data_IF_504118322132
#
_entry.id   IF_504118322132
#
_cell.length_a   1.000
_cell.length_b   1.000
_cell.length_c   1.000
_cell.angle_alpha   90.00
_cell.angle_beta   90.00
_cell.angle_gamma   90.00
#
_symmetry.space_group_name_H-M   'P 1'
#
loop_
_entity.id
_entity.type
_entity.pdbx_description
1 polymer ?
#
# COMPACT_ATOMS: atom_id res chain seq x y z
N UNK A 1 47.70 52.14 -32.77
CA UNK A 1 45.76 52.06 -32.97
C UNK A 1 45.50 51.28 -31.88
N UNK A 2 44.58 51.99 -31.03
CA UNK A 2 43.91 51.92 -29.33
C UNK A 2 44.05 50.77 -29.13
N UNK A 3 44.84 50.92 -28.03
CA UNK A 3 44.96 50.26 -26.69
C UNK A 3 43.38 49.56 -25.65
N UNK A 4 43.08 48.68 -25.04
CA UNK A 4 43.80 47.57 -24.14
C UNK A 4 42.97 48.36 -22.76
N UNK A 5 42.61 47.61 -21.98
CA UNK A 5 42.17 47.05 -20.55
C UNK A 5 41.45 47.77 -19.81
N UNK A 6 41.09 47.61 -18.68
CA UNK A 6 40.39 46.93 -17.68
C UNK A 6 40.66 48.09 -16.49
N UNK A 7 39.47 48.64 -15.69
CA UNK A 7 39.30 48.59 -14.11
C UNK A 7 38.49 48.65 -13.83
N UNK A 8 37.19 48.98 -13.21
CA UNK A 8 37.29 48.23 -11.46
C UNK A 8 36.11 49.75 -11.02
N UNK A 9 35.22 49.38 -10.32
CA UNK A 9 34.69 49.46 -9.03
C UNK A 9 34.08 50.77 -7.98
N UNK A 10 33.16 50.43 -7.56
CA UNK A 10 32.67 51.44 -5.96
C UNK A 10 32.23 52.87 -6.86
N UNK A 11 30.53 52.69 -5.79
CA UNK A 11 30.10 53.56 -5.06
C UNK A 11 29.33 54.60 -5.29
N UNK A 12 27.78 55.11 -5.32
CA UNK A 12 27.27 54.50 -3.63
C UNK A 12 26.22 55.95 -3.82
N UNK A 13 24.87 55.14 -3.60
CA UNK A 13 23.62 56.07 -2.37
C UNK A 13 23.04 57.15 -2.71
N UNK A 14 21.53 57.08 -3.53
CA UNK A 14 20.13 57.26 -2.25
C UNK A 14 20.21 58.68 -2.25
N UNK A 15 18.50 59.05 -2.94
CA UNK A 15 18.07 59.75 -2.30
C UNK A 15 16.38 59.53 -2.48
N UNK A 16 15.59 59.75 -1.26
CA UNK A 16 13.84 59.36 -0.78
C UNK A 16 13.46 60.32 -1.68
N UNK A 17 11.75 59.67 -1.60
CA UNK A 17 10.48 60.59 -1.36
C UNK A 17 9.00 60.35 -2.26
N UNK A 18 7.92 59.15 -2.10
CA UNK A 18 7.27 60.12 -2.03
C UNK A 18 5.84 59.30 -1.17
N UNK A 19 5.68 59.51 0.16
CA UNK A 19 3.89 59.84 0.31
C UNK A 19 2.46 59.90 -0.47
N UNK A 20 2.05 59.48 -0.80
CA UNK A 20 0.21 59.98 -0.92
C UNK A 20 -0.71 59.12 -0.47
N UNK A 21 -1.76 59.45 0.01
CA UNK A 21 -2.94 59.08 1.30
C UNK A 21 -4.15 58.52 0.09
N UNK A 22 -4.42 57.83 0.03
CA UNK A 22 -6.15 57.68 -0.13
C UNK A 22 -7.12 57.42 -1.01
N UNK A 23 -7.46 55.94 -1.15
CA UNK A 23 -9.04 56.06 -1.00
C UNK A 23 -9.28 54.45 -0.98
N UNK A 24 -10.12 54.69 0.27
CA UNK A 24 -11.15 53.43 0.82
C UNK A 24 -12.03 53.07 -0.02
N UNK A 25 -11.98 52.27 -0.95
CA UNK A 25 -13.53 51.78 -1.22
C UNK A 25 -13.76 50.07 -0.61
N UNK A 26 -14.00 50.23 0.66
CA UNK A 26 -15.07 48.89 0.71
C UNK A 26 -16.40 48.83 0.16
N UNK A 27 -16.56 47.54 -0.54
CA UNK A 27 -17.29 47.19 -1.01
C UNK A 27 -17.47 45.45 -0.49
N UNK A 28 -17.87 45.73 0.47
CA UNK A 28 -18.44 44.22 1.26
C UNK A 28 -18.93 43.26 0.39
N UNK A 29 -18.00 42.61 0.29
CA UNK A 29 -18.77 40.83 0.11
C UNK A 29 -19.07 40.31 1.32
N UNK A 30 -19.75 39.99 2.28
CA UNK A 30 -18.96 39.31 3.65
C UNK A 30 -20.37 38.14 3.46
N UNK A 31 -20.05 37.66 2.25
CA UNK A 31 -21.03 35.93 2.52
C UNK A 31 -19.48 34.79 1.58
N UNK A 32 -18.41 34.70 2.45
CA UNK A 32 -17.83 33.36 1.98
C UNK A 32 -16.94 32.94 3.25
N UNK A 33 -17.43 33.64 3.95
CA UNK A 33 -15.50 33.26 4.90
C UNK A 33 -16.20 32.42 6.05
N UNK A 34 -17.60 31.68 6.37
CA UNK A 34 -17.78 30.94 7.21
C UNK A 34 -18.09 29.64 6.89
N UNK A 35 -18.18 29.35 5.50
CA UNK A 35 -17.82 27.91 4.69
C UNK A 35 -16.72 26.74 5.32
N UNK A 36 -15.73 27.53 4.78
CA UNK A 36 -14.44 26.68 5.30
C UNK A 36 -13.84 26.63 6.12
N UNK A 37 -13.98 27.81 7.60
CA UNK A 37 -13.91 27.58 8.64
C UNK A 37 -14.70 26.15 9.03
N UNK A 38 -16.08 25.89 8.76
CA UNK A 38 -17.02 25.07 9.14
C UNK A 38 -16.39 23.43 8.55
N UNK A 39 -16.03 23.35 7.48
CA UNK A 39 -15.79 22.07 6.96
C UNK A 39 -14.71 21.59 7.12
N UNK A 40 -13.28 22.23 7.39
CA UNK A 40 -11.99 22.44 8.36
C UNK A 40 -12.15 21.43 9.63
N UNK A 41 -12.95 22.24 10.87
CA UNK A 41 -13.34 21.96 12.31
C UNK A 41 -14.12 20.24 11.78
N UNK A 42 -14.87 20.88 10.86
CA UNK A 42 -16.09 19.17 10.88
C UNK A 42 -14.62 18.27 10.32
N UNK A 43 -14.10 18.49 9.54
CA UNK A 43 -12.98 16.92 9.25
C UNK A 43 -12.44 16.94 9.58
N UNK A 44 -11.60 18.10 10.77
CA UNK A 44 -10.19 17.91 12.37
C UNK A 44 -10.99 17.29 13.32
N UNK A 45 -12.56 17.09 13.31
CA UNK A 45 -13.09 16.59 14.50
C UNK A 45 -13.74 15.12 13.94
N UNK A 46 -13.96 14.97 12.88
CA UNK A 46 -13.97 13.76 12.31
C UNK A 46 -12.57 12.44 12.21
N UNK A 47 -11.62 13.44 12.05
CA UNK A 47 -10.46 12.69 12.25
C UNK A 47 -9.92 12.14 13.30
N UNK A 48 -10.24 13.24 14.30
CA UNK A 48 -9.87 12.68 15.89
C UNK A 48 -10.49 11.76 16.19
N UNK A 49 -11.92 11.91 16.22
CA UNK A 49 -12.68 10.69 16.52
C UNK A 49 -12.26 9.06 15.85
N UNK A 50 -11.77 9.00 14.79
CA UNK A 50 -11.28 8.11 14.19
C UNK A 50 -9.72 7.23 14.73
N UNK A 51 -8.78 8.75 15.10
CA UNK A 51 -7.52 8.33 16.26
C UNK A 51 -8.38 7.56 17.28
N UNK A 52 -9.27 7.86 17.75
CA UNK A 52 -9.54 7.51 19.36
C UNK A 52 -10.25 6.08 19.10
N UNK A 53 -10.34 5.50 18.09
CA UNK A 53 -11.21 3.96 17.39
C UNK A 53 -9.92 3.40 17.41
N UNK A 54 -8.76 3.82 16.73
CA UNK A 54 -7.92 3.35 16.09
C UNK A 54 -6.77 2.93 17.60
N UNK A 55 -6.79 4.13 18.40
CA UNK A 55 -6.00 4.05 19.62
C UNK A 55 -6.62 3.13 20.66
N UNK A 56 -8.10 3.00 20.40
CA UNK A 56 -8.80 2.05 21.49
C UNK A 56 -8.72 0.28 21.06
N UNK A 57 -8.54 0.05 19.80
CA UNK A 57 -8.21 -0.68 18.76
C UNK A 57 -6.61 -1.87 19.34
N UNK A 58 -6.20 -0.50 19.17
CA UNK A 58 -4.32 -0.44 20.11
C UNK A 58 -4.21 -1.38 21.43
N UNK A 59 -5.07 -0.54 22.23
CA UNK A 59 -5.07 -0.69 23.31
C UNK A 59 -5.73 -2.23 23.38
N UNK A 60 -7.01 -2.75 23.01
CA UNK A 60 -7.56 -3.64 23.71
C UNK A 60 -6.71 -5.28 22.87
N UNK A 61 -6.27 -4.35 21.66
CA UNK A 61 -5.41 -5.86 21.46
C UNK A 61 -4.12 -5.91 21.99
N UNK A 62 -3.47 -4.59 22.22
CA UNK A 62 -2.11 -5.07 22.59
C UNK A 62 -1.06 -5.19 21.05
N UNK A 63 -1.46 -4.24 20.67
CA UNK A 63 -0.52 -4.33 19.46
C UNK A 63 -1.08 -2.47 18.58
N UNK A 64 0.27 -2.65 17.62
CA UNK A 64 0.43 -1.46 16.94
C UNK A 64 -0.09 -1.26 15.60
N UNK A 65 -1.21 -0.58 15.52
CA UNK A 65 -1.73 -0.63 14.04
C UNK A 65 -1.61 0.52 13.06
N UNK A 66 -1.46 0.16 11.63
CA UNK A 66 -1.46 1.36 10.65
C UNK A 66 -2.64 1.21 9.47
N UNK A 67 -3.67 2.24 9.12
CA UNK A 67 -4.75 2.13 8.28
C UNK A 67 -3.85 3.13 7.92
N UNK A 68 -4.38 2.67 6.10
CA UNK A 68 -4.67 4.06 5.04
C UNK A 68 -5.95 3.20 4.52
N UNK A 69 -6.76 4.01 3.99
CA UNK A 69 -7.58 3.73 3.31
C UNK A 69 -7.98 4.77 1.76
N UNK A 70 -8.93 5.45 0.68
CA UNK A 70 -8.89 5.38 -0.35
C UNK A 70 -10.01 5.07 -0.94
N UNK A 71 -11.47 6.02 -0.70
CA UNK A 71 -12.33 5.66 -1.81
C UNK A 71 -12.11 6.51 -3.09
N UNK A 72 -12.10 5.39 -4.28
CA UNK A 72 -11.91 5.93 -5.69
C UNK A 72 -12.28 6.62 -6.24
N UNK A 73 -13.93 6.94 -6.03
CA UNK A 73 -15.23 7.93 -6.34
C UNK A 73 -14.89 9.04 -6.14
N UNK A 74 -14.73 9.71 -4.30
CA UNK A 74 -14.48 10.58 -3.95
C UNK A 74 -13.17 10.78 -3.80
N UNK A 75 -12.47 10.33 -3.61
CA UNK A 75 -10.62 10.48 -3.01
C UNK A 75 -10.85 10.75 -1.61
N UNK A 76 -11.73 10.67 -0.71
CA UNK A 76 -12.03 10.82 0.73
C UNK A 76 -10.91 9.86 1.21
N UNK A 77 -9.83 9.89 2.31
CA UNK A 77 -8.93 9.57 3.17
C UNK A 77 -9.16 9.01 4.35
N UNK A 78 -8.58 7.65 5.10
CA UNK A 78 -8.76 7.58 6.56
C UNK A 78 -7.38 7.16 6.60
N UNK A 79 -6.62 7.57 7.44
CA UNK A 79 -5.51 7.65 7.85
C UNK A 79 -5.15 7.47 9.12
N UNK A 80 -4.07 6.49 9.79
CA UNK A 80 -3.50 6.60 11.05
C UNK A 80 -2.69 5.35 10.98
N UNK A 81 -1.39 6.43 11.56
CA UNK A 81 -0.19 5.90 11.64
C UNK A 81 0.10 5.31 9.97
N UNK A 82 -0.24 6.24 9.03
CA UNK A 82 -0.37 5.50 7.91
C UNK A 82 1.12 5.60 6.60
N UNK A 83 2.34 6.23 7.58
CA UNK A 83 3.67 6.46 7.57
C UNK A 83 4.11 5.63 8.02
N UNK A 84 3.92 5.21 8.65
CA UNK A 84 4.79 4.54 9.73
C UNK A 84 4.99 3.03 8.62
N UNK A 85 6.38 2.02 9.42
CA UNK A 85 6.99 1.29 8.82
C UNK A 85 6.50 -0.08 9.29
N UNK A 86 6.02 -0.96 9.08
CA UNK A 86 5.97 -2.81 9.13
C UNK A 86 6.38 -3.48 8.31
N UNK A 87 7.05 -4.39 8.41
CA UNK A 87 7.12 -5.95 7.76
C UNK A 87 5.86 -5.84 6.87
N UNK A 88 6.26 -6.22 5.32
CA UNK A 88 5.61 -6.01 4.93
C UNK A 88 4.90 -7.89 4.40
N UNK A 89 5.26 -8.50 5.31
CA UNK A 89 4.76 -9.92 4.86
C UNK A 89 4.39 -10.45 3.85
N UNK A 90 3.96 -10.97 3.46
CA UNK A 90 3.06 -12.20 1.95
C UNK A 90 2.75 -11.09 1.31
N UNK A 91 1.52 -9.56 1.90
CA UNK A 91 1.42 -8.90 1.09
C UNK A 91 1.88 -8.44 -0.16
N UNK A 92 3.41 -8.39 -0.16
CA UNK A 92 4.35 -8.12 -1.14
C UNK A 92 3.88 -9.01 -2.51
N UNK A 93 3.20 -10.41 -2.16
CA UNK A 93 3.12 -11.16 -3.05
C UNK A 93 1.83 -10.85 -4.18
N UNK A 94 0.79 -9.97 -3.76
CA UNK A 94 -0.21 -9.29 -4.78
C UNK A 94 1.10 -8.44 -5.49
N UNK A 95 1.31 -7.82 -5.28
CA UNK A 95 2.55 -6.03 -5.81
C UNK A 95 3.46 -7.06 -6.77
N UNK A 96 4.21 -8.18 -6.69
CA UNK A 96 4.90 -9.11 -7.18
C UNK A 96 4.38 -9.87 -8.07
N UNK A 97 3.10 -10.78 -8.53
CA UNK A 97 2.05 -11.10 -9.24
C UNK A 97 1.85 -9.96 -10.22
N UNK A 98 1.53 -8.79 -9.70
CA UNK A 98 0.92 -7.72 -11.03
C UNK A 98 2.23 -7.23 -11.69
N UNK A 99 3.22 -7.36 -10.94
CA UNK A 99 4.41 -6.57 -11.90
C UNK A 99 4.41 -7.87 -12.78
N UNK A 100 4.96 -9.27 -12.88
CA UNK A 100 4.70 -10.38 -13.58
C UNK A 100 4.09 -10.40 -14.20
N UNK A 101 2.28 -10.16 -14.44
CA UNK A 101 1.86 -9.87 -15.06
C UNK A 101 1.64 -8.70 -16.26
N UNK A 102 2.52 -7.63 -15.24
CA UNK A 102 2.39 -6.83 -16.14
C UNK A 102 3.69 -6.86 -16.89
N UNK A 103 5.17 -7.54 -16.57
CA UNK A 103 6.46 -7.23 -17.44
C UNK A 103 6.11 -8.21 -18.72
N UNK A 104 4.79 -9.61 -18.70
CA UNK A 104 5.10 -10.86 -19.23
C UNK A 104 3.83 -10.43 -20.20
N UNK A 105 4.03 -10.90 -21.63
CA UNK A 105 2.75 -11.38 -22.39
C UNK A 105 2.37 -12.29 -22.17
N UNK A 106 0.33 -12.73 -22.39
CA UNK A 106 0.03 -13.73 -21.98
C UNK A 106 0.39 -15.38 -22.69
N UNK A 107 1.39 -15.20 -23.42
CA UNK A 107 2.40 -16.17 -23.73
C UNK A 107 3.65 -16.11 -22.46
N UNK A 108 4.06 -15.85 -22.68
CA UNK A 108 5.26 -16.10 -21.77
C UNK A 108 4.60 -16.40 -20.16
N UNK A 109 3.75 -15.48 -19.78
CA UNK A 109 2.71 -16.20 -18.57
C UNK A 109 2.38 -17.67 -18.85
N UNK A 110 2.63 -18.07 -19.81
CA UNK A 110 2.16 -19.87 -20.03
C UNK A 110 3.15 -20.52 -19.88
N UNK A 111 4.51 -20.26 -20.33
CA UNK A 111 6.01 -20.54 -19.97
C UNK A 111 5.96 -21.31 -18.50
N UNK A 112 7.01 -22.98 -18.64
CA UNK A 112 6.77 -23.42 -17.47
C UNK A 112 7.92 -23.08 -16.89
N UNK A 113 7.70 -22.74 -15.59
CA UNK A 113 8.81 -22.39 -14.97
C UNK A 113 9.31 -23.79 -14.19
N UNK A 114 10.19 -24.81 -13.95
CA UNK A 114 10.69 -25.81 -13.37
C UNK A 114 11.74 -25.34 -12.18
N UNK A 115 11.28 -25.65 -11.15
CA UNK A 115 12.12 -25.76 -9.91
C UNK A 115 12.29 -27.68 -9.38
N UNK A 116 13.26 -26.98 -8.51
CA UNK A 116 13.55 -28.65 -7.69
C UNK A 116 13.23 -28.56 -6.22
N UNK A 117 13.13 -29.99 -5.64
CA UNK A 117 13.00 -29.93 -3.94
C UNK A 117 13.63 -29.47 -2.76
N UNK A 118 15.39 -28.68 -3.45
CA UNK A 118 15.98 -27.71 -3.13
C UNK A 118 15.66 -26.28 -2.86
N UNK A 119 14.47 -25.75 -3.50
CA UNK A 119 13.77 -24.65 -3.72
C UNK A 119 12.78 -24.46 -2.74
N UNK A 120 12.33 -25.73 -2.46
CA UNK A 120 11.11 -25.62 -1.56
C UNK A 120 11.45 -24.77 -0.26
N UNK A 121 10.48 -24.09 0.04
CA UNK A 121 10.84 -23.61 1.49
C UNK A 121 9.11 -23.86 2.67
N UNK A 122 9.47 -23.03 3.69
CA UNK A 122 8.60 -23.26 4.47
C UNK A 122 6.77 -23.04 4.33
N UNK A 123 5.93 -23.86 3.57
CA UNK A 123 4.37 -22.98 3.78
C UNK A 123 4.29 -23.21 1.90
N UNK A 124 4.48 -24.58 1.35
CA UNK A 124 4.91 -24.18 0.00
C UNK A 124 3.60 -25.14 -0.23
N UNK A 125 2.23 -25.04 -0.27
CA UNK A 125 1.09 -25.99 0.15
C UNK A 125 0.64 -26.35 -2.14
N UNK A 126 1.57 -25.58 -2.85
CA UNK A 126 0.75 -25.94 -4.24
C UNK A 126 1.96 -26.26 -5.38
N UNK A 127 2.88 -25.49 -4.84
CA UNK A 127 4.47 -25.67 -5.06
C UNK A 127 4.91 -27.22 -5.08
N UNK A 128 4.96 -27.13 -3.80
CA UNK A 128 5.58 -29.28 -3.22
C UNK A 128 4.62 -30.02 -4.30
N UNK A 129 3.80 -29.62 -4.64
CA UNK A 129 3.14 -30.90 -5.55
C UNK A 129 3.64 -31.01 -6.91
N UNK A 130 4.49 -30.07 -7.75
CA UNK A 130 4.51 -29.58 -8.81
C UNK A 130 5.96 -29.64 -9.15
N UNK A 131 6.85 -29.89 -8.15
CA UNK A 131 8.78 -30.00 -8.89
C UNK A 131 8.76 -30.87 -9.54
N UNK A 132 8.00 -32.71 -10.22
CA UNK A 132 8.51 -32.98 -11.01
C UNK A 132 8.09 -32.16 -12.30
N UNK A 133 6.73 -31.55 -12.40
CA UNK A 133 6.30 -30.70 -13.56
C UNK A 133 6.81 -29.74 -13.84
N UNK A 134 7.13 -28.78 -13.24
CA UNK A 134 6.98 -27.33 -13.00
C UNK A 134 5.86 -26.73 -13.14
N UNK A 135 5.47 -25.36 -13.17
CA UNK A 135 4.19 -24.92 -12.85
C UNK A 135 4.22 -23.28 -13.88
N UNK A 136 3.06 -23.01 -14.81
CA UNK A 136 3.63 -21.94 -15.24
C UNK A 136 3.72 -20.76 -15.00
N UNK A 137 4.29 -19.52 -15.25
CA UNK A 137 4.21 -18.43 -14.41
C UNK A 137 2.98 -17.74 -13.82
N UNK A 138 1.80 -17.95 -14.29
CA UNK A 138 0.67 -17.67 -14.21
C UNK A 138 -0.03 -18.33 -13.00
N UNK A 139 0.19 -19.26 -12.86
CA UNK A 139 -0.21 -20.44 -11.95
C UNK A 139 0.74 -20.44 -10.95
N UNK A 140 2.21 -19.90 -10.84
CA UNK A 140 2.97 -19.31 -9.58
C UNK A 140 2.39 -18.17 -9.12
N UNK A 141 1.70 -17.18 -9.83
CA UNK A 141 1.43 -15.95 -9.74
C UNK A 141 -0.17 -16.14 -8.81
N UNK A 142 -0.55 -16.98 -9.43
CA UNK A 142 -2.14 -17.33 -8.86
C UNK A 142 -1.72 -17.96 -7.40
N UNK A 143 -0.72 -19.09 -7.28
CA UNK A 143 -0.76 -20.18 -6.21
C UNK A 143 -0.40 -18.84 -4.97
N UNK A 144 0.97 -17.74 -5.31
CA UNK A 144 1.68 -17.12 -4.31
C UNK A 144 0.20 -16.47 -3.85
N UNK A 145 -0.91 -15.36 -4.93
CA UNK A 145 -1.63 -14.82 -4.35
C UNK A 145 -2.35 -15.16 -3.67
N UNK A 146 -3.30 -16.58 -4.00
CA UNK A 146 -4.49 -17.03 -3.58
C UNK A 146 -4.24 -17.87 -2.52
N UNK A 147 -3.48 -18.24 -2.67
CA UNK A 147 -2.52 -19.64 -1.08
C UNK A 147 -1.35 -18.85 0.10
N UNK A 148 -0.67 -17.80 -0.85
CA UNK A 148 0.17 -17.43 -0.16
C UNK A 148 1.41 -18.33 0.07
N UNK A 149 1.54 -19.36 -0.93
CA UNK A 149 2.86 -20.25 -0.72
C UNK A 149 4.43 -19.75 -1.22
N UNK A 150 4.57 -19.84 -0.47
CA UNK A 150 6.41 -19.21 -0.62
C UNK A 150 7.13 -19.46 -1.11
N UNK A 151 7.43 -20.76 -1.88
CA UNK A 151 8.05 -20.90 -3.17
C UNK A 151 7.58 -20.28 -4.13
N UNK A 152 6.31 -19.91 -4.21
CA UNK A 152 6.01 -19.63 -5.71
C UNK A 152 6.10 -17.81 -5.51
N UNK A 153 6.19 -17.40 -4.32
CA UNK A 153 6.81 -15.76 -3.79
C UNK A 153 7.75 -15.47 -3.94
N UNK A 154 8.96 -16.75 -3.91
CA UNK A 154 10.09 -16.62 -4.18
C UNK A 154 10.19 -16.74 -6.06
N UNK A 155 9.65 -18.11 -6.24
CA UNK A 155 9.98 -18.09 -7.97
C UNK A 155 9.44 -16.45 -8.58
N UNK A 156 8.68 -15.81 -8.16
CA UNK A 156 7.87 -14.76 -8.38
C UNK A 156 8.81 -13.58 -8.45
N UNK A 157 9.81 -13.34 -7.16
CA UNK A 157 10.65 -12.66 -7.02
C UNK A 157 12.16 -13.37 -8.30
N UNK A 158 12.52 -14.14 -8.76
CA UNK A 158 13.39 -15.26 -9.36
C UNK A 158 12.71 -13.98 -10.75
N UNK A 159 11.52 -14.66 -10.80
CA UNK A 159 11.33 -13.88 -12.44
C UNK A 159 10.83 -12.82 -12.79
N UNK A 160 11.15 -11.91 -11.94
CA UNK A 160 11.58 -9.99 -11.67
C UNK A 160 12.93 -9.95 -11.36
N UNK A 161 13.86 -10.73 -11.50
CA UNK A 161 15.30 -10.13 -10.84
C UNK A 161 15.54 -10.44 -9.36
N UNK A 162 14.88 -10.71 -8.29
CA UNK A 162 14.90 -10.23 -7.26
C UNK A 162 14.35 -9.93 -6.71
N UNK A 163 14.75 -9.28 -5.28
CA UNK A 163 13.91 -8.45 -4.07
C UNK A 163 14.47 -7.05 -4.44
N UNK A 164 15.64 -7.03 -4.94
CA UNK A 164 15.91 -5.52 -5.38
C UNK A 164 15.37 -5.24 -6.36
N UNK A 165 15.50 -6.00 -7.73
CA UNK A 165 14.75 -5.51 -9.11
C UNK A 165 13.48 -5.35 -8.65
N UNK A 166 12.55 -5.94 -8.04
CA UNK A 166 11.14 -5.63 -7.65
C UNK A 166 10.81 -4.35 -6.54
N UNK A 167 11.67 -4.46 -5.75
CA UNK A 167 11.95 -2.55 -5.33
C UNK A 167 12.35 -1.52 -6.22
N UNK A 168 12.97 -1.53 -7.30
CA UNK A 168 13.42 -0.84 -8.41
C UNK A 168 12.42 -0.98 -9.30
N UNK A 169 11.34 -1.44 -9.61
CA UNK A 169 10.06 -1.46 -10.58
C UNK A 169 9.14 -0.87 -9.30
N UNK A 170 9.08 -1.10 -8.08
CA UNK A 170 7.95 0.28 -7.35
C UNK A 170 8.53 1.43 -7.00
N UNK A 171 9.62 1.73 -7.60
CA UNK A 171 10.18 3.09 -7.65
C UNK A 171 9.65 3.48 -9.46
N UNK A 172 9.73 2.96 -10.16
CA UNK A 172 9.41 3.09 -11.70
C UNK A 172 7.84 3.46 -11.50
N UNK A 173 7.01 2.80 -10.75
CA UNK A 173 5.30 3.53 -10.36
C UNK A 173 5.28 4.68 -9.47
N UNK A 174 6.59 4.98 -8.95
CA UNK A 174 6.03 6.31 -7.82
C UNK A 174 6.38 5.93 -6.19
N UNK A 175 6.48 4.57 -5.79
CA UNK A 175 6.97 4.30 -4.85
C UNK A 175 8.34 4.33 -4.49
N UNK A 176 8.81 5.57 -3.38
CA UNK A 176 9.94 5.49 -2.88
C UNK A 176 9.96 4.96 -1.40
N UNK A 177 9.36 4.31 -0.98
CA UNK A 177 8.90 3.78 0.46
C UNK A 177 9.46 2.42 0.54
N UNK A 178 8.34 1.26 0.22
CA UNK A 178 9.20 -0.38 -0.20
C UNK A 178 10.44 -0.53 0.37
N UNK A 179 11.15 -1.13 0.79
CA UNK A 179 12.07 -1.94 0.81
C UNK A 179 11.94 -3.30 0.52
N UNK A 180 12.94 -3.49 -0.40
CA UNK A 180 12.90 -4.90 -0.74
C UNK A 180 14.36 -5.55 -0.66
N UNK A 181 14.43 -6.32 0.32
CA UNK A 181 16.04 -7.07 0.15
C UNK A 181 16.11 -8.36 0.29
N UNK A 182 15.07 -9.17 0.83
CA UNK A 182 15.05 -11.09 1.33
C UNK A 182 13.93 -11.65 0.62
N UNK A 183 14.69 -13.12 0.74
CA UNK A 183 13.61 -13.82 -0.33
C UNK A 183 12.69 -14.92 1.36
N UNK A 184 11.04 -14.92 0.99
CA UNK A 184 11.00 -16.57 1.95
C UNK A 184 12.01 -16.91 1.98
N UNK A 185 11.98 -17.20 3.58
CA UNK A 185 10.79 -16.46 4.66
C UNK A 185 11.84 -15.78 5.49
N UNK A 186 13.16 -15.49 5.14
CA UNK A 186 13.64 -14.65 5.99
C UNK A 186 12.93 -13.30 5.62
N UNK A 187 12.20 -12.67 5.20
CA UNK A 187 11.83 -11.57 4.47
C UNK A 187 10.28 -11.04 5.71
N UNK A 188 10.20 -12.48 6.56
CA UNK A 188 9.12 -12.13 7.14
C UNK A 188 9.82 -11.87 8.95
N UNK A 189 10.84 -11.42 8.99
CA UNK A 189 11.55 -11.23 10.34
C UNK A 189 11.64 -9.99 10.59
N UNK A 190 10.78 -9.12 11.21
CA UNK A 190 10.43 -7.74 11.94
C UNK A 190 11.71 -7.66 12.86
N UNK A 191 12.35 -6.48 12.45
CA UNK A 191 12.99 -5.72 13.91
C UNK A 191 12.79 -4.11 13.52
N UNK A 192 12.33 -3.07 14.76
CA UNK A 192 12.32 -2.02 14.81
C UNK A 192 13.46 -1.17 14.32
N UNK A 193 14.53 -1.66 14.38
CA UNK A 193 15.71 -0.42 14.25
C UNK A 193 16.48 -0.92 12.84
N UNK A 194 15.25 -1.97 11.75
CA UNK A 194 15.87 -2.52 10.81
C UNK A 194 14.56 -2.04 9.61
N UNK A 195 14.85 -1.58 8.40
CA UNK A 195 13.52 -1.01 7.42
C UNK A 195 13.83 -2.35 6.20
N UNK A 196 14.78 -3.23 6.29
CA UNK A 196 14.43 -4.38 5.36
C UNK A 196 12.79 -4.88 5.17
N UNK A 197 12.69 -5.47 3.81
CA UNK A 197 11.17 -5.68 3.66
C UNK A 197 9.94 -4.91 4.40
N UNK A 198 9.83 -3.77 4.85
CA UNK A 198 9.38 -2.99 5.22
C UNK A 198 8.47 -1.80 4.31
N UNK A 199 7.67 -1.18 4.29
CA UNK A 199 6.61 -0.17 3.77
C UNK A 199 5.24 0.38 4.63
N UNK A 200 5.29 1.36 4.53
CA UNK A 200 3.99 1.23 5.00
C UNK A 200 2.20 1.68 4.74
N UNK A 201 1.15 1.62 5.33
CA UNK A 201 0.06 1.25 4.68
C UNK A 201 -0.53 1.96 3.78
N UNK A 202 0.09 3.40 3.61
CA UNK A 202 -0.18 4.36 2.50
C UNK A 202 0.24 4.05 0.87
N UNK A 203 2.17 3.70 1.26
CA UNK A 203 2.60 2.97 0.15
C UNK A 203 1.78 1.83 -0.51
N UNK A 204 1.78 0.52 0.57
CA UNK A 204 0.99 -0.57 -0.21
C UNK A 204 -0.37 -0.14 -0.94
N UNK A 205 -1.38 0.41 0.01
CA UNK A 205 -2.65 0.73 -0.40
C UNK A 205 -2.38 1.41 -2.06
N UNK A 206 -1.95 2.19 -1.92
CA UNK A 206 -1.61 2.97 -3.27
C UNK A 206 -0.79 2.31 -4.11
N UNK A 207 -0.09 1.61 -4.20
CA UNK A 207 0.65 0.62 -5.12
C UNK A 207 -0.54 -0.32 -5.60
N UNK A 208 -1.31 -0.65 -4.47
CA UNK A 208 -2.51 -2.10 -5.00
C UNK A 208 -3.31 -1.61 -6.05
N UNK A 209 -3.70 -0.09 -5.66
CA UNK A 209 -4.33 0.84 -6.48
C UNK A 209 -4.24 0.94 -8.12
N UNK A 210 -2.79 1.34 -7.88
CA UNK A 210 -2.18 1.44 -9.20
C UNK A 210 -2.87 0.15 -10.79
N UNK A 211 -2.73 -1.20 -9.62
CA UNK A 211 -2.87 -2.37 -10.39
C UNK A 211 -4.31 -3.03 -10.40
N UNK A 212 -4.79 -2.81 -9.05
CA UNK A 212 -6.09 -3.53 -9.82
C UNK A 212 -7.34 -2.13 -9.83
N UNK A 213 -7.23 -0.86 -10.09
CA UNK A 213 -7.85 0.03 -10.27
C UNK A 213 -7.50 1.05 -11.12
N UNK A 214 -5.76 1.41 -11.37
CA UNK A 214 -5.13 2.24 -12.39
C UNK A 214 -5.30 1.39 -13.89
N UNK A 215 -4.45 2.01 -14.89
CA UNK A 215 -4.14 1.46 -15.89
C UNK A 215 -3.24 0.88 -16.29
N UNK A 216 -2.24 0.56 -14.97
CA UNK A 216 -1.08 -0.18 -14.94
C UNK A 216 -1.07 -1.40 -15.82
N UNK A 217 -2.13 -2.16 -15.93
CA UNK A 217 -2.75 -3.26 -16.49
C UNK A 217 -3.33 -3.29 -17.64
N UNK A 218 -3.53 -3.74 -18.60
CA UNK A 218 -4.66 -3.86 -19.68
C UNK A 218 -5.56 -5.01 -19.32
N UNK A 219 -6.73 -4.78 -20.10
CA UNK A 219 -7.60 -5.24 -19.17
C UNK A 219 -7.73 -6.65 -18.89
N UNK A 220 -6.99 -7.30 -19.78
CA UNK A 220 -7.45 -8.98 -20.04
C UNK A 220 -6.85 -9.51 -18.41
N UNK A 221 -5.22 -8.67 -18.31
CA UNK A 221 -4.59 -8.83 -17.21
C UNK A 221 -5.38 -8.30 -15.47
N UNK A 222 -5.86 -7.20 -15.91
CA UNK A 222 -6.29 -6.54 -14.62
C UNK A 222 -7.68 -7.72 -14.14
N UNK A 223 -8.67 -7.72 -15.14
CA UNK A 223 -9.49 -9.14 -14.77
C UNK A 223 -8.38 -9.84 -13.90
N UNK A 224 -7.86 -10.67 -14.72
CA UNK A 224 -6.89 -11.86 -13.80
C UNK A 224 -6.28 -11.03 -12.88
N UNK A 225 -5.67 -10.42 -12.60
CA UNK A 225 -4.85 -9.78 -11.34
C UNK A 225 -6.50 -9.50 -10.04
N UNK A 226 -7.54 -8.54 -10.75
CA UNK A 226 -8.42 -9.06 -9.78
C UNK A 226 -9.22 -10.37 -9.43
N UNK A 227 -9.34 -11.01 -9.96
CA UNK A 227 -9.56 -12.76 -9.78
C UNK A 227 -8.89 -12.96 -9.04
N UNK A 228 -7.70 -13.14 -8.95
CA UNK A 228 -6.51 -13.73 -7.99
C UNK A 228 -6.31 -13.20 -6.75
N UNK A 229 -7.20 -12.11 -6.43
CA UNK A 229 -7.23 -11.35 -4.95
C UNK A 229 -8.92 -11.53 -4.47
N UNK A 230 -9.55 -12.29 -5.28
CA UNK A 230 -11.07 -12.93 -4.89
C UNK A 230 -10.98 -13.52 -4.16
N UNK A 231 -11.83 -14.30 -3.34
CA UNK A 231 -12.59 -15.65 -2.72
C UNK A 231 -11.60 -16.46 -2.47
N UNK A 232 -10.15 -16.07 -1.98
CA UNK A 232 -9.25 -16.15 -0.77
C UNK A 232 -9.46 -16.78 0.60
N UNK A 233 -9.64 -18.08 0.64
CA UNK A 233 -9.57 -18.17 2.50
C UNK A 233 -8.76 -17.81 3.12
N UNK A 234 -7.54 -17.18 3.07
CA UNK A 234 -6.19 -16.39 3.38
C UNK A 234 -6.84 -15.06 3.96
N UNK A 235 -8.32 -14.46 3.83
CA UNK A 235 -8.62 -13.17 3.82
C UNK A 235 -10.28 -13.31 4.60
N UNK A 236 -10.58 -14.80 4.99
CA UNK A 236 -12.01 -14.71 5.34
C UNK A 236 -12.21 -14.11 6.97
N UNK A 237 -10.83 -14.01 7.70
CA UNK A 237 -11.06 -13.01 8.83
C UNK A 237 -10.85 -11.81 8.96
N UNK A 238 -9.85 -11.63 7.73
CA UNK A 238 -9.56 -10.38 7.57
C UNK A 238 -9.89 -9.13 7.57
N UNK A 239 -10.08 -8.16 6.18
CA UNK A 239 -10.74 -7.05 5.88
C UNK A 239 -11.93 -7.76 5.59
N UNK A 240 -12.52 -8.13 4.91
CA UNK A 240 -13.61 -9.04 4.58
C UNK A 240 -14.18 -9.32 5.36
N UNK A 241 -13.76 -10.22 6.75
CA UNK A 241 -14.75 -10.02 8.20
C UNK A 241 -15.32 -8.84 8.67
N UNK A 242 -14.88 -7.55 8.32
CA UNK A 242 -15.09 -6.39 8.52
C UNK A 242 -16.23 -5.88 7.66
N UNK A 243 -15.98 -6.09 6.68
CA UNK A 243 -16.88 -5.77 5.42
C UNK A 243 -18.14 -5.90 5.35
N UNK A 244 -19.16 -4.69 4.81
CA UNK A 244 -20.43 -4.57 4.81
C UNK A 244 -21.07 -5.71 4.27
N UNK A 245 -22.36 -6.38 4.23
CA UNK A 245 -23.31 -7.43 3.70
C UNK A 245 -22.74 -6.68 1.89
N UNK A 246 -22.52 -7.70 0.58
CA UNK A 246 -22.47 -7.22 -0.12
C UNK A 246 -21.56 -6.75 -0.89
N UNK A 247 -20.54 -5.96 -0.12
CA UNK A 247 -19.83 -5.88 -0.62
C UNK A 247 -18.50 -6.95 -0.50
N UNK A 248 -17.17 -6.85 -2.08
CA UNK A 248 -16.96 -7.75 -2.82
C UNK A 248 -15.71 -7.03 -2.19
N UNK A 249 -14.48 -8.36 -1.89
CA UNK A 249 -13.25 -8.06 -1.13
C UNK A 249 -12.57 -8.78 -2.00
N UNK A 250 -11.63 -8.80 -2.62
CA UNK A 250 -10.18 -8.63 -2.85
C UNK A 250 -9.02 -8.63 -2.36
N UNK A 251 -8.76 -9.12 -1.66
CA UNK A 251 -7.61 -8.93 -0.52
C UNK A 251 -6.17 -10.06 -0.87
N UNK A 252 -5.07 -9.87 -0.23
CA UNK A 252 -3.67 -10.49 0.08
C UNK A 252 -3.16 -9.91 1.68
N UNK A 253 -3.53 -11.35 2.48
CA UNK A 253 -3.15 -11.57 3.46
C UNK A 253 -1.29 -11.16 3.89
N UNK A 254 -0.95 -10.68 4.77
CA UNK A 254 0.53 -11.02 5.65
C UNK A 254 0.42 -11.45 7.03
N UNK A 255 1.18 -12.14 7.07
CA UNK A 255 2.22 -12.74 8.76
C UNK A 255 3.07 -13.01 8.50
N UNK A 256 3.76 -12.52 10.16
CA UNK A 256 5.63 -12.62 9.91
C UNK A 256 5.71 -12.93 11.67
N UNK A 257 6.86 -12.44 12.08
CA UNK A 257 7.01 -12.48 13.51
C UNK A 257 6.80 -11.10 14.36
N UNK A 258 7.11 -11.25 15.11
CA UNK A 258 6.28 -9.75 16.16
C UNK A 258 4.64 -9.40 16.01
N UNK A 259 4.28 -11.05 15.95
CA UNK A 259 2.73 -10.85 15.61
C UNK A 259 2.17 -9.91 14.43
N UNK A 260 3.56 -9.95 13.51
CA UNK A 260 2.85 -9.18 12.40
C UNK A 260 1.94 -9.55 11.94
N UNK A 261 0.42 -8.78 11.15
CA UNK A 261 -0.35 -9.72 10.88
C UNK A 261 -1.22 -8.42 10.31
N UNK A 262 -1.20 -8.20 8.39
CA UNK A 262 -1.74 -7.34 7.71
C UNK A 262 -2.57 -7.65 7.11
N UNK A 263 -3.18 -7.10 6.45
CA UNK A 263 -4.17 -7.50 5.13
C UNK A 263 -3.92 -6.19 3.95
N UNK A 264 -3.88 -6.04 2.67
CA UNK A 264 -4.50 -5.31 1.80
C UNK A 264 -5.62 -5.39 0.47
N UNK A 265 -6.13 -4.97 0.46
CA UNK A 265 -7.56 -4.75 -0.56
C UNK A 265 -7.97 -3.67 -1.26
N UNK A 266 -8.64 -4.55 -2.14
CA UNK A 266 -9.68 -3.31 -3.29
C UNK A 266 -11.01 -4.04 -3.20
N UNK A 267 -11.93 -2.83 -2.19
CA UNK A 267 -13.01 -3.29 -1.94
C UNK A 267 -13.94 -3.09 -3.11
N UNK A 268 -15.38 -3.63 -2.86
CA UNK A 268 -16.04 -3.04 -4.32
C UNK A 268 -17.28 -2.88 -3.43
N UNK A 269 -17.96 -1.78 -3.10
CA UNK A 269 -19.21 -1.56 -2.58
C UNK A 269 -20.53 -2.01 -4.32
N UNK A 270 -21.83 -2.07 -3.59
CA UNK A 270 -22.65 -2.11 -4.73
C UNK A 270 -22.72 -0.81 -5.08
N UNK A 271 -22.92 -0.48 -6.80
CA UNK A 271 -22.95 0.89 -6.85
C UNK A 271 -21.93 2.24 -6.87
N UNK A 272 -21.04 1.85 -6.61
CA UNK A 272 -19.94 3.05 -6.24
C UNK A 272 -19.07 2.45 -6.14
N UNK A 273 -18.02 3.73 -6.76
CA UNK A 273 -16.11 2.95 -6.75
C UNK A 273 -15.98 2.85 -5.99
N UNK A 274 -14.65 2.04 -6.26
CA UNK A 274 -13.96 0.34 -5.03
C UNK A 274 -13.20 2.09 -3.83
N UNK A 275 -13.02 1.40 -2.62
CA UNK A 275 -12.63 1.46 -2.05
C UNK A 275 -11.29 0.72 -1.93
N UNK A 276 -9.64 1.15 -1.79
CA UNK A 276 -8.34 0.52 -1.34
C UNK A 276 -7.45 1.20 -0.02
N UNK A 277 -7.71 -0.36 0.62
CA UNK A 277 -7.83 0.08 2.01
C UNK A 277 -5.96 -1.03 2.26
N UNK A 278 -5.16 -0.45 2.96
CA UNK A 278 -4.05 -1.53 3.64
C UNK A 278 -4.27 -1.12 5.33
N UNK A 279 -4.52 -2.38 5.85
CA UNK A 279 -4.54 -2.35 7.30
C UNK A 279 -2.83 -3.55 7.78
N UNK A 280 -2.05 -2.28 8.84
CA UNK A 280 -0.85 -3.42 9.44
C UNK A 280 -0.77 -3.18 10.66
N UNK A 281 -0.66 -4.73 11.08
CA UNK A 281 -0.72 -4.83 12.57
C UNK A 281 0.88 -5.46 12.95
N UNK A 282 1.28 -5.30 14.27
CA UNK A 282 2.57 -5.89 14.93
C UNK A 282 2.30 -5.39 16.30
N UNK A 283 3.18 -6.44 17.24
CA UNK A 283 3.17 -6.41 18.51
C UNK A 283 4.69 -6.27 18.59
N UNK A 284 4.95 -5.95 19.97
CA UNK A 284 6.36 -5.78 20.19
C UNK A 284 7.06 -6.64 20.70
N UNK A 285 6.84 -7.47 21.28
CA UNK A 285 7.58 -9.07 21.69
C UNK A 285 7.70 -9.59 20.66
N UNK A 286 8.17 -10.72 19.85
CA UNK A 286 8.95 -11.50 18.68
C UNK A 286 7.94 -12.89 18.52
N UNK A 287 7.79 -13.52 19.57
CA UNK A 287 7.34 -14.59 19.97
C UNK A 287 5.48 -14.49 20.18
N UNK A 288 4.39 -12.85 19.65
CA UNK A 288 3.70 -12.54 19.87
C UNK A 288 3.00 -13.32 19.18
N UNK A 289 1.70 -13.74 19.26
CA UNK A 289 0.60 -14.33 18.19
C UNK A 289 0.00 -13.01 18.19
N UNK A 290 -0.61 -13.82 16.63
CA UNK A 290 -1.67 -12.17 16.57
C UNK A 290 -3.44 -12.41 16.64
N UNK A 291 -4.08 -11.28 16.65
CA UNK A 291 -5.37 -12.03 16.36
C UNK A 291 -6.16 -11.22 15.20
N UNK A 292 -6.51 -12.14 14.18
CA UNK A 292 -7.25 -11.56 13.01
C UNK A 292 -8.62 -10.82 13.43
N UNK A 293 -9.47 -10.69 13.94
CA UNK A 293 -10.24 -9.57 14.61
C UNK A 293 -9.70 -7.92 14.49
N UNK A 294 -8.35 -7.81 15.01
CA UNK A 294 -7.89 -6.26 15.04
C UNK A 294 -7.51 -6.42 13.83
N UNK A 295 -7.43 -6.92 12.58
CA UNK A 295 -7.58 -6.25 11.60
C UNK A 295 -9.01 -6.10 11.01
N UNK A 296 -10.17 -7.01 11.13
CA UNK A 296 -11.43 -7.10 10.62
C UNK A 296 -12.38 -5.63 11.65
N UNK A 297 -11.95 -5.41 12.75
CA UNK A 297 -12.57 -4.63 13.41
C UNK A 297 -11.75 -2.97 12.67
N UNK A 298 -11.06 -2.64 13.00
CA UNK A 298 -10.07 -1.74 11.88
C UNK A 298 -11.08 -1.46 10.65
N UNK A 299 -10.77 -2.73 10.00
CA UNK A 299 -11.76 -2.22 8.70
C UNK A 299 -13.48 -2.35 8.67
N UNK A 300 -13.79 -2.34 9.83
CA UNK A 300 -15.05 -2.27 10.01
C UNK A 300 -15.29 -0.36 10.36
N UNK A 301 -14.48 -0.17 11.20
CA UNK A 301 -14.26 1.30 11.33
C UNK A 301 -14.08 2.24 10.18
N UNK A 302 -12.83 1.67 9.43
CA UNK A 302 -12.64 2.65 8.01
C UNK A 302 -14.25 2.64 7.08
N UNK A 303 -14.86 1.15 6.80
CA UNK A 303 -15.96 1.35 6.02
C UNK A 303 -17.44 2.20 6.23
N UNK A 304 -17.16 2.09 8.18
CA UNK A 304 -18.02 3.06 9.01
C UNK A 304 -17.96 4.68 8.70
N UNK A 305 -16.54 4.75 8.47
CA UNK A 305 -16.34 6.30 7.83
C UNK A 305 -16.31 6.77 7.25
N UNK A 306 -16.76 5.98 5.47
CA UNK A 306 -16.67 5.85 4.39
C UNK A 306 -18.04 5.78 3.47
N UNK A 307 -18.79 5.03 4.32
CA UNK A 307 -20.12 4.44 3.82
C UNK A 307 -20.92 6.30 3.42
#
# INVERSE_FOLDING_TARGET
>A
MKNKTRFSMNKVILLMLLLALISLVACADADSSTDTSSKEENENGQSAKLDEQFAALEDDFDAQLGVFALDTGSNQTIAYRAEERFAFSSTYKALAGAFVLKQNTLEELNEVMTYTEDDLVPYSPVTEKHVDTGMTLLDIGEAAVRTSDNTAGNLLFEALGGPAVFEEALREIGDDVTQSDRYETELNEFNPEDTRDTSTPKALATNLKKFAVGDLLPDEKLELFTDWLQGNATGDTLIRAGAPDGWVVGDKSGAGTHGTRNDIAVVWPPDREPIVIAIMSRHDTEDADYDDALIAEAAKVVFDALK
#
